data_IF_865470746058
#
_entry.id   IF_865470746058
#
_cell.length_a   1.000
_cell.length_b   1.000
_cell.length_c   1.000
_cell.angle_alpha   90.00
_cell.angle_beta   90.00
_cell.angle_gamma   90.00
#
_symmetry.space_group_name_H-M   'P 1'
#
loop_
_entity.id
_entity.type
_entity.pdbx_description
1 polymer ?
#
# COMPACT_ATOMS: atom_id res chain seq x y z
N UNK A 1 -11.46 17.34 -12.34
CA UNK A 1 -10.59 15.81 -13.62
C UNK A 1 -10.50 14.83 -12.78
N UNK A 2 -10.69 13.76 -12.95
CA UNK A 2 -10.89 12.76 -13.01
C UNK A 2 -9.52 11.99 -13.64
N UNK A 3 -8.54 11.59 -12.85
CA UNK A 3 -7.44 10.97 -13.69
C UNK A 3 -7.60 9.87 -14.04
N UNK A 4 -7.10 8.99 -15.54
CA UNK A 4 -7.59 8.09 -16.04
C UNK A 4 -6.97 6.99 -15.17
N UNK A 5 -7.04 6.13 -14.66
CA UNK A 5 -6.89 4.46 -13.72
C UNK A 5 -5.87 3.71 -14.91
N UNK A 6 -4.70 4.31 -15.22
CA UNK A 6 -3.66 3.33 -15.76
C UNK A 6 -3.11 2.44 -15.51
N UNK A 7 -2.74 2.21 -13.96
CA UNK A 7 -1.99 1.00 -13.13
C UNK A 7 -2.88 0.36 -12.56
N UNK A 8 -3.43 -1.02 -13.48
CA UNK A 8 -4.20 -1.87 -12.67
C UNK A 8 -3.41 -2.55 -11.93
N UNK A 9 -4.10 -3.22 -10.76
CA UNK A 9 -3.26 -4.37 -10.34
C UNK A 9 -3.35 -5.55 -10.54
N UNK A 10 -2.22 -6.22 -11.08
CA UNK A 10 -1.88 -7.59 -11.70
C UNK A 10 -1.73 -8.73 -10.40
N UNK A 11 -2.32 -8.36 -9.55
CA UNK A 11 -2.76 -10.04 -8.37
C UNK A 11 -4.04 -10.48 -9.06
N UNK A 12 -3.81 -11.62 -8.75
CA UNK A 12 -5.12 -12.34 -9.61
C UNK A 12 -5.98 -12.39 -7.81
N UNK A 13 -7.35 -12.06 -8.92
CA UNK A 13 -8.30 -11.71 -8.27
C UNK A 13 -8.66 -10.23 -7.55
N UNK A 14 -7.94 -9.56 -8.18
CA UNK A 14 -8.14 -8.10 -7.94
C UNK A 14 -8.32 -7.53 -9.35
N UNK A 15 -9.51 -6.52 -8.86
CA UNK A 15 -9.64 -5.36 -10.00
C UNK A 15 -9.56 -4.45 -9.45
N UNK A 16 -8.82 -3.95 -8.61
CA UNK A 16 -8.15 -2.60 -8.68
C UNK A 16 -7.40 -1.77 -9.63
N UNK A 17 -7.72 -0.13 -9.91
CA UNK A 17 -6.36 0.45 -10.82
C UNK A 17 -6.38 1.36 -10.00
N UNK A 18 -5.23 2.17 -10.13
CA UNK A 18 -4.99 3.44 -9.78
C UNK A 18 -4.31 4.22 -10.99
N UNK A 19 -5.00 5.56 -10.63
CA UNK A 19 -4.32 6.69 -10.95
C UNK A 19 -2.71 7.11 -11.52
N UNK A 20 -2.14 6.41 -10.37
CA UNK A 20 -0.82 6.68 -10.35
C UNK A 20 -0.30 5.37 -9.56
N UNK A 21 1.05 5.18 -9.94
CA UNK A 21 2.27 4.00 -9.72
C UNK A 21 2.00 4.49 -8.53
N UNK A 22 2.34 4.85 -7.30
CA UNK A 22 2.85 4.55 -6.09
C UNK A 22 1.67 4.35 -5.33
N UNK A 23 0.33 4.93 -5.72
CA UNK A 23 -0.67 3.73 -5.30
C UNK A 23 -0.77 2.64 -5.37
N UNK A 24 -0.49 2.13 -7.09
CA UNK A 24 -0.88 0.79 -7.43
C UNK A 24 0.14 -0.02 -6.57
N UNK A 25 1.31 0.89 -6.30
CA UNK A 25 2.43 0.00 -5.26
C UNK A 25 2.30 -0.31 -3.86
N UNK A 26 1.69 0.30 -3.51
CA UNK A 26 1.67 0.41 -1.90
C UNK A 26 0.36 -0.66 -1.87
N UNK A 27 -0.48 -0.15 -2.81
CA UNK A 27 -1.86 -1.41 -2.97
C UNK A 27 -1.48 -3.00 -2.89
N UNK A 28 -0.24 -3.28 -4.14
CA UNK A 28 0.12 -4.34 -4.06
C UNK A 28 0.62 -4.70 -2.78
N UNK A 29 1.28 -4.51 -1.72
CA UNK A 29 1.91 -4.51 -0.68
C UNK A 29 0.72 -5.33 -0.08
N UNK A 30 -0.70 -4.86 0.11
CA UNK A 30 -1.69 -5.21 0.61
C UNK A 30 -2.05 -6.61 0.46
N UNK A 31 -1.36 -6.92 -0.86
CA UNK A 31 -1.82 -8.57 -0.72
C UNK A 31 -0.48 -9.40 -0.41
N UNK A 32 0.36 -8.65 0.29
CA UNK A 32 1.18 -9.99 1.09
C UNK A 32 1.31 -8.69 2.43
N UNK A 33 0.35 -10.00 3.20
CA UNK A 33 0.15 -9.25 4.61
C UNK A 33 1.20 -9.95 5.47
N UNK A 34 1.95 -10.99 5.46
CA UNK A 34 2.81 -11.43 5.96
C UNK A 34 4.03 -10.38 5.47
N UNK A 35 4.29 -9.52 5.01
CA UNK A 35 5.43 -8.77 4.76
C UNK A 35 6.29 -7.98 5.80
N UNK A 36 7.29 -8.14 5.98
CA UNK A 36 8.30 -7.53 7.35
C UNK A 36 8.10 -5.91 7.07
N UNK A 37 7.37 -5.52 7.75
CA UNK A 37 7.16 -4.03 7.78
C UNK A 37 8.03 -3.43 8.61
N UNK A 38 8.67 -2.08 7.55
CA UNK A 38 10.03 -1.82 8.25
C UNK A 38 9.71 -0.65 9.39
N UNK A 39 8.37 -0.18 9.63
CA UNK A 39 8.36 0.99 10.42
C UNK A 39 7.21 0.25 11.10
N UNK A 40 7.08 -0.14 12.56
CA UNK A 40 6.82 -0.04 13.16
C UNK A 40 6.72 0.11 14.79
N UNK A 41 5.38 0.75 15.16
CA UNK A 41 5.36 1.12 15.78
C UNK A 41 5.47 0.68 17.21
N UNK A 42 6.65 1.25 18.20
CA UNK A 42 6.92 0.15 19.35
C UNK A 42 5.86 0.49 20.53
N UNK A 43 5.07 1.39 20.27
CA UNK A 43 3.77 0.99 21.66
C UNK A 43 2.48 -0.02 21.16
N UNK A 44 2.07 -0.18 19.98
CA UNK A 44 0.90 -0.76 19.68
C UNK A 44 1.17 -2.10 18.73
N UNK A 45 2.49 -2.14 18.59
CA UNK A 45 3.20 -3.35 17.67
C UNK A 45 2.59 -3.07 15.89
N UNK A 46 1.86 -1.93 15.31
CA UNK A 46 1.23 -2.04 14.41
C UNK A 46 2.30 -1.36 13.40
N UNK A 47 2.83 -2.44 12.21
CA UNK A 47 3.57 -2.09 11.27
C UNK A 47 2.73 -1.84 9.99
N UNK A 48 3.28 -0.38 9.19
CA UNK A 48 3.07 0.36 8.43
C UNK A 48 4.15 -0.01 7.24
N UNK A 49 3.68 0.30 5.89
CA UNK A 49 4.42 0.27 4.50
C UNK A 49 5.45 1.50 4.58
N UNK A 50 5.23 2.28 5.15
CA UNK A 50 5.70 3.55 5.00
C UNK A 50 5.91 4.48 6.07
N UNK A 51 7.05 5.20 6.49
CA UNK A 51 7.62 6.31 7.50
C UNK A 51 6.69 7.18 7.69
N UNK A 52 5.82 7.79 6.93
CA UNK A 52 5.38 8.58 7.39
C UNK A 52 3.98 8.37 7.72
N UNK A 53 3.50 7.24 7.22
CA UNK A 53 2.17 6.19 7.61
C UNK A 53 2.35 5.98 9.10
N UNK A 54 3.50 5.51 9.80
CA UNK A 54 4.32 5.43 11.31
C UNK A 54 4.18 7.03 11.78
N UNK A 55 4.60 8.02 11.33
CA UNK A 55 4.61 9.28 11.61
C UNK A 55 3.25 9.73 12.23
N UNK A 56 2.43 9.45 11.26
CA UNK A 56 0.62 10.20 11.88
C UNK A 56 0.18 9.34 12.26
N UNK A 57 0.51 7.84 12.50
CA UNK A 57 -0.28 6.90 13.85
C UNK A 57 0.17 7.47 14.80
#
# INVERSE_FOLDING_TARGET
RRQPKKYPCRFQGCNRAFAKSYNLRTHFLTHFPNRVKQFVCPLCGRGFDRNHDLGRH
#
